data_IF_512067732184
#
_entry.id   IF_512067732184
#
_cell.length_a   1.000
_cell.length_b   1.000
_cell.length_c   1.000
_cell.angle_alpha   90.00
_cell.angle_beta   90.00
_cell.angle_gamma   90.00
#
_symmetry.space_group_name_H-M   'P 1'
#
loop_
_entity.id
_entity.type
_entity.pdbx_description
1 polymer ?
#
# COMPACT_ATOMS: atom_id res chain seq x y z
N UNK A 1 -11.08 17.19 -24.94
CA UNK A 1 -11.24 15.65 -25.16
C UNK A 1 -9.94 15.21 -24.94
N UNK A 2 -9.42 14.85 -23.47
CA UNK A 2 -8.03 14.25 -23.46
C UNK A 2 -8.14 12.78 -24.47
N UNK A 3 -6.91 13.32 -25.53
CA UNK A 3 -6.94 12.18 -26.40
C UNK A 3 -5.93 10.93 -25.49
N UNK A 4 -6.73 9.88 -25.31
CA UNK A 4 -6.11 8.93 -24.13
C UNK A 4 -5.83 7.87 -25.68
N UNK A 5 -5.84 8.03 -26.64
CA UNK A 5 -5.16 7.65 -28.37
C UNK A 5 -3.77 7.49 -27.90
N UNK A 6 -3.21 6.16 -28.05
CA UNK A 6 -1.78 6.32 -28.49
C UNK A 6 -0.51 6.07 -27.68
N UNK A 7 -0.05 5.15 -26.64
CA UNK A 7 1.08 4.27 -26.03
C UNK A 7 2.03 5.64 -25.77
N UNK A 8 1.78 6.98 -25.66
CA UNK A 8 2.51 7.86 -24.80
C UNK A 8 2.30 7.77 -23.12
N UNK A 9 3.21 6.96 -22.81
CA UNK A 9 3.38 7.47 -21.54
C UNK A 9 3.12 8.82 -20.71
N UNK A 10 2.60 8.74 -20.06
CA UNK A 10 1.93 10.29 -19.71
C UNK A 10 2.47 10.64 -18.81
N UNK A 11 3.29 11.65 -18.48
CA UNK A 11 4.37 11.92 -17.33
C UNK A 11 3.59 12.23 -16.19
N UNK A 12 2.62 12.96 -16.13
CA UNK A 12 1.59 13.28 -15.36
C UNK A 12 0.94 11.78 -14.59
N UNK A 13 0.45 10.78 -15.15
CA UNK A 13 -0.22 9.91 -14.71
C UNK A 13 1.30 8.83 -13.83
N UNK A 14 2.31 8.58 -14.80
CA UNK A 14 3.14 7.87 -14.18
C UNK A 14 3.98 8.70 -12.94
N UNK A 15 4.09 9.95 -12.56
CA UNK A 15 4.28 10.50 -11.44
C UNK A 15 3.49 10.60 -10.54
N UNK A 16 2.13 10.45 -10.74
CA UNK A 16 1.32 10.41 -9.72
C UNK A 16 1.04 8.47 -9.36
N UNK A 17 1.21 7.86 -10.01
CA UNK A 17 1.40 6.13 -9.63
C UNK A 17 2.90 5.98 -8.90
N UNK A 18 4.06 6.63 -9.18
CA UNK A 18 5.61 6.40 -8.62
C UNK A 18 5.05 6.82 -6.76
N UNK A 19 4.28 8.28 -6.98
CA UNK A 19 4.04 8.55 -5.50
C UNK A 19 2.77 7.75 -5.27
N UNK A 20 1.82 7.06 -5.58
CA UNK A 20 1.21 6.09 -4.58
C UNK A 20 1.82 5.10 -4.45
N UNK A 21 2.46 4.75 -5.47
CA UNK A 21 3.30 3.27 -5.00
C UNK A 21 4.41 3.99 -3.98
N UNK A 22 5.42 4.70 -3.87
CA UNK A 22 6.14 5.13 -2.83
C UNK A 22 5.52 4.72 -0.79
N UNK A 23 4.34 5.87 -1.71
CA UNK A 23 3.46 6.01 -0.42
C UNK A 23 3.39 5.02 0.49
N UNK A 24 2.84 3.61 -0.07
CA UNK A 24 2.24 2.04 -0.03
C UNK A 24 3.74 1.36 0.69
N UNK A 25 4.85 1.67 -0.04
CA UNK A 25 6.12 0.99 0.37
C UNK A 25 6.47 1.16 1.53
N UNK A 26 6.12 2.68 2.04
CA UNK A 26 6.69 3.66 3.25
C UNK A 26 5.28 3.03 4.29
N UNK A 27 4.59 2.35 4.19
CA UNK A 27 3.54 1.89 5.31
C UNK A 27 3.67 0.31 6.01
N UNK A 28 3.49 0.81 7.31
CA UNK A 28 3.55 0.01 8.53
C UNK A 28 1.90 0.04 8.88
N UNK A 29 1.17 -1.11 8.63
CA UNK A 29 0.13 -1.57 9.12
C UNK A 29 -0.18 -3.25 10.30
N UNK A 30 -1.70 -2.97 11.13
CA UNK A 30 -1.02 -3.34 12.39
C UNK A 30 -2.12 -4.87 11.19
N UNK A 31 -0.73 -6.03 11.67
CA UNK A 31 -1.22 -7.36 10.98
C UNK A 31 -2.20 -8.10 12.11
N UNK A 32 -3.25 -8.79 11.72
CA UNK A 32 -4.46 -9.49 12.54
C UNK A 32 -4.45 -10.24 11.83
N UNK A 33 -4.93 -11.64 12.77
CA UNK A 33 -4.57 -13.12 12.30
C UNK A 33 -5.84 -13.74 13.45
N UNK A 34 -6.02 -15.24 13.14
CA UNK A 34 -6.27 -16.27 13.87
C UNK A 34 -5.63 -17.57 13.67
N UNK A 35 -5.18 -17.66 15.15
CA UNK A 35 -4.33 -18.94 15.47
C UNK A 35 -4.78 -19.23 16.81
N UNK A 36 -4.69 -20.72 16.96
CA UNK A 36 -4.40 -21.72 18.17
C UNK A 36 -3.06 -21.29 18.98
N UNK A 37 -2.45 -20.77 18.53
CA UNK A 37 -1.65 -20.48 19.92
C UNK A 37 -1.30 -18.96 19.82
N UNK A 38 -0.44 -18.22 20.95
CA UNK A 38 -0.67 -16.98 21.22
C UNK A 38 0.58 -16.44 20.07
N UNK A 39 -0.08 -15.27 19.13
CA UNK A 39 1.44 -14.75 18.05
C UNK A 39 1.51 -13.13 18.57
N UNK A 40 2.89 -12.91 17.97
CA UNK A 40 2.78 -11.75 18.01
C UNK A 40 3.63 -11.39 16.26
N UNK A 41 3.62 -10.03 16.16
CA UNK A 41 3.67 -9.80 14.44
C UNK A 41 4.88 -9.05 14.80
N UNK A 42 6.12 -9.45 13.71
CA UNK A 42 7.59 -8.69 14.48
C UNK A 42 8.06 -7.54 12.92
N UNK A 43 7.59 -7.69 11.63
CA UNK A 43 7.84 -6.98 10.50
C UNK A 43 6.38 -7.26 9.40
N UNK A 44 6.31 -6.24 8.93
CA UNK A 44 5.58 -6.32 7.82
C UNK A 44 5.66 -5.36 6.51
N UNK A 45 5.82 -5.57 5.40
CA UNK A 45 5.89 -5.04 3.89
C UNK A 45 4.96 -4.82 3.20
N UNK A 46 4.54 -3.99 2.49
CA UNK A 46 3.85 -4.01 1.34
C UNK A 46 4.49 -3.47 0.07
N UNK A 47 4.41 -4.46 -0.50
CA UNK A 47 4.52 -4.65 -2.48
C UNK A 47 3.68 -4.37 -3.37
N UNK A 48 3.51 -2.95 -3.76
CA UNK A 48 2.38 -3.02 -4.55
C UNK A 48 2.54 -3.31 -6.38
N UNK A 49 1.80 -4.05 -6.49
CA UNK A 49 1.53 -4.44 -7.98
C UNK A 49 0.68 -4.20 -8.97
N UNK A 50 0.05 -3.38 -8.76
CA UNK A 50 -0.86 -2.32 -9.26
C UNK A 50 -1.70 -0.75 -8.78
N UNK A 51 -1.92 -0.35 -10.03
CA UNK A 51 -2.24 1.01 -9.10
C UNK A 51 -4.04 1.64 -10.48
N UNK A 52 -4.84 1.18 -10.34
CA UNK A 52 -6.07 1.65 -11.05
C UNK A 52 -6.80 2.91 -10.63
N UNK A 53 -6.53 3.61 -11.51
CA UNK A 53 -7.25 5.05 -11.49
C UNK A 53 -8.75 5.01 -11.80
N UNK A 54 -9.89 5.68 -11.24
CA UNK A 54 -10.96 5.78 -11.61
C UNK A 54 -11.21 6.83 -12.63
N UNK A 55 -11.65 6.32 -13.50
CA UNK A 55 -11.98 7.35 -15.03
C UNK A 55 -12.53 8.58 -14.78
N UNK A 56 -12.89 9.27 -13.37
CA UNK A 56 -13.37 10.47 -13.13
C UNK A 56 -12.74 11.33 -11.91
N UNK A 57 -12.37 12.38 -12.53
CA UNK A 57 -11.38 13.21 -11.47
C UNK A 57 -12.11 14.64 -11.24
N UNK A 58 -12.43 14.69 -10.01
CA UNK A 58 -12.58 16.02 -9.24
C UNK A 58 -11.60 17.12 -9.25
N UNK A 59 -12.63 18.61 -9.88
CA UNK A 59 -11.54 19.52 -9.57
C UNK A 59 -11.82 20.00 -8.02
N UNK A 60 -10.82 20.23 -7.46
CA UNK A 60 -10.99 20.57 -5.92
C UNK A 60 -10.50 22.48 -6.04
N UNK A 61 -9.89 22.76 -6.83
CA UNK A 61 -9.50 24.70 -6.76
C UNK A 61 -8.50 24.59 -7.84
N UNK A 62 -8.95 25.43 -8.44
CA UNK A 62 -8.34 26.37 -9.42
C UNK A 62 -7.98 27.57 -9.02
N UNK A 63 -6.99 28.11 -9.57
CA UNK A 63 -5.96 29.33 -9.79
C UNK A 63 -5.56 29.64 -10.71
N UNK A 64 -4.72 31.17 -10.74
CA UNK A 64 -3.78 31.43 -12.08
C UNK A 64 -2.78 30.58 -12.43
N UNK A 65 -2.22 30.35 -11.22
CA UNK A 65 -0.61 29.42 -11.06
C UNK A 65 -1.08 27.93 -10.87
N UNK A 66 -1.79 27.56 -10.63
CA UNK A 66 -1.92 26.15 -10.43
C UNK A 66 -3.73 25.62 -10.49
N UNK A 67 -3.52 24.12 -10.29
CA UNK A 67 -5.20 23.41 -9.95
C UNK A 67 -5.02 22.21 -9.39
N UNK A 68 -5.60 22.13 -8.74
CA UNK A 68 -5.69 20.66 -7.44
C UNK A 68 -7.01 20.24 -7.77
N UNK A 69 -6.42 18.72 -7.97
CA UNK A 69 -7.25 17.60 -8.14
C UNK A 69 -7.36 16.12 -7.08
N UNK A 70 -8.76 15.66 -7.31
CA UNK A 70 -8.96 14.53 -6.62
C UNK A 70 -9.05 13.36 -7.75
N UNK A 71 -8.70 12.39 -7.75
CA UNK A 71 -8.79 10.93 -8.50
C UNK A 71 -8.82 9.57 -7.79
N UNK A 72 -9.92 8.76 -7.58
CA UNK A 72 -9.61 8.06 -7.09
C UNK A 72 -9.12 6.60 -7.54
N UNK A 73 -8.18 5.53 -6.82
CA UNK A 73 -7.08 4.60 -7.01
C UNK A 73 -7.68 3.28 -6.00
N UNK A 74 -7.81 2.31 -7.05
CA UNK A 74 -7.89 1.31 -6.16
C UNK A 74 -6.19 0.54 -6.31
N UNK A 75 -5.60 0.12 -5.38
CA UNK A 75 -3.95 -0.16 -4.60
C UNK A 75 -4.17 -1.02 -4.56
N UNK A 76 -3.53 -2.63 -5.74
CA UNK A 76 -3.27 -3.70 -5.39
C UNK A 76 -1.77 -4.16 -4.64
N UNK A 77 -2.19 -4.86 -3.65
CA UNK A 77 -0.54 -4.91 -2.98
C UNK A 77 -0.41 -6.61 -2.44
N UNK A 78 0.64 -7.33 -2.20
CA UNK A 78 0.79 -8.11 -1.31
C UNK A 78 1.05 -7.51 -0.16
N UNK A 79 0.81 -7.66 1.01
CA UNK A 79 1.04 -7.63 2.29
C UNK A 79 1.88 -9.02 2.88
N UNK A 80 3.16 -8.62 3.32
CA UNK A 80 4.27 -9.75 3.82
C UNK A 80 3.85 -9.26 5.11
N UNK A 81 3.97 -10.43 5.90
CA UNK A 81 4.36 -10.53 7.85
C UNK A 81 4.79 -11.62 8.19
N UNK A 82 6.16 -11.37 9.45
CA UNK A 82 6.57 -12.49 10.37
C UNK A 82 5.71 -12.42 11.14
N UNK A 83 5.33 -13.53 11.53
CA UNK A 83 4.79 -14.15 12.82
C UNK A 83 5.39 -14.67 13.48
N UNK A 84 5.54 -14.69 15.33
CA UNK A 84 6.28 -15.20 16.03
C UNK A 84 5.35 -15.64 16.98
N UNK A 85 5.08 -17.46 16.91
CA UNK A 85 3.92 -18.13 17.63
C UNK A 85 5.21 -18.38 19.17
N UNK A 86 4.19 -18.62 20.01
CA UNK A 86 4.11 -18.70 21.53
C UNK A 86 3.13 -19.94 22.30
N UNK A 87 4.15 -20.65 23.21
CA UNK A 87 2.97 -21.13 23.63
C UNK A 87 3.27 -21.23 25.17
N UNK A 88 1.65 -20.83 26.15
CA UNK A 88 2.23 -20.36 27.84
C UNK A 88 2.55 -21.41 28.56
N UNK A 89 3.71 -21.60 29.35
CA UNK A 89 3.84 -22.55 30.31
C UNK A 89 3.32 -22.10 31.49
N UNK A 90 1.91 -23.02 31.83
CA UNK A 90 1.92 -22.98 33.11
C UNK A 90 2.29 -23.03 34.34
N UNK A 91 3.73 -23.57 34.75
CA UNK A 91 4.19 -23.65 35.23
C UNK A 91 4.93 -22.37 35.96
N UNK A 92 5.78 -21.56 34.93
CA UNK A 92 6.80 -20.65 35.22
C UNK A 92 5.24 -19.26 34.73
N UNK A 93 4.67 -19.44 34.09
CA UNK A 93 3.46 -18.21 34.12
C UNK A 93 4.03 -17.58 32.86
N UNK A 94 4.68 -17.63 31.68
CA UNK A 94 5.18 -17.14 30.58
C UNK A 94 4.96 -17.64 29.39
N UNK A 95 5.57 -16.80 28.06
CA UNK A 95 5.28 -17.51 27.01
C UNK A 95 6.31 -17.94 26.29
N UNK A 96 6.84 -19.41 25.92
CA UNK A 96 7.77 -19.85 25.32
C UNK A 96 7.48 -19.68 23.73
N UNK A 97 8.84 -18.80 23.09
CA UNK A 97 8.88 -19.34 21.47
C UNK A 97 8.92 -20.47 21.24
N UNK A 98 7.62 -20.89 20.43
CA UNK A 98 7.86 -21.94 19.20
C UNK A 98 8.56 -22.07 18.11
N UNK A 99 8.25 -21.10 17.41
CA UNK A 99 8.58 -21.39 15.87
C UNK A 99 8.07 -20.19 15.32
N UNK A 100 8.51 -19.51 13.99
CA UNK A 100 7.69 -18.50 13.58
C UNK A 100 7.15 -18.85 11.85
N UNK A 101 6.43 -18.05 11.60
CA UNK A 101 6.10 -17.98 10.00
C UNK A 101 6.08 -16.65 9.20
N UNK A 102 6.36 -16.50 7.99
CA UNK A 102 6.17 -15.72 7.24
C UNK A 102 4.81 -15.81 6.04
N UNK A 103 3.58 -14.94 6.20
CA UNK A 103 2.37 -15.09 5.36
C UNK A 103 2.54 -13.64 4.69
N UNK A 104 1.76 -14.16 3.35
CA UNK A 104 1.28 -12.95 2.81
C UNK A 104 -0.06 -12.93 2.34
N UNK A 105 -0.33 -11.97 2.21
CA UNK A 105 -1.91 -11.73 1.13
C UNK A 105 -2.16 -10.81 0.71
N UNK A 106 -2.94 -10.75 -1.01
CA UNK A 106 -3.48 -9.73 -1.43
C UNK A 106 -3.97 -9.08 -1.18
N UNK A 107 -3.89 -7.62 -0.94
CA UNK A 107 -5.04 -7.01 -0.44
C UNK A 107 -5.18 -5.99 -1.60
N UNK A 108 -6.61 -5.25 -2.13
CA UNK A 108 -7.19 -4.40 -2.97
C UNK A 108 -7.85 -3.37 -2.02
N UNK A 109 -7.07 -1.84 -1.73
CA UNK A 109 -7.07 -0.89 -1.39
C UNK A 109 -7.65 0.44 -1.89
N UNK A 110 -8.99 1.07 -1.72
CA UNK A 110 -9.34 2.31 -2.38
C UNK A 110 -8.99 3.20 -1.58
N UNK A 111 -8.57 4.41 -2.44
CA UNK A 111 -8.05 5.67 -1.86
C UNK A 111 -8.05 7.00 -2.52
N UNK A 112 -8.01 7.89 -2.21
CA UNK A 112 -8.19 9.27 -3.41
C UNK A 112 -7.29 10.22 -3.02
N UNK A 113 -6.66 10.03 -4.20
CA UNK A 113 -5.36 11.05 -4.45
C UNK A 113 -5.44 12.30 -5.03
N UNK A 114 -4.90 12.88 -3.77
CA UNK A 114 -5.03 14.57 -4.21
C UNK A 114 -3.65 14.85 -4.72
N UNK A 115 -3.19 15.80 -5.90
CA UNK A 115 -2.85 16.51 -6.41
C UNK A 115 -2.65 17.52 -6.85
N UNK A 116 -1.91 18.31 -6.87
CA UNK A 116 -1.39 20.21 -8.01
C UNK A 116 -0.83 19.86 -8.98
N UNK A 117 -1.11 19.87 -9.82
CA UNK A 117 -0.47 20.52 -11.09
C UNK A 117 0.05 22.24 -11.00
N UNK A 118 1.19 22.66 -11.46
CA UNK A 118 1.41 23.98 -11.48
C UNK A 118 1.48 24.47 -12.88
N UNK A 119 0.78 25.82 -13.10
CA UNK A 119 1.13 26.13 -14.56
C UNK A 119 2.25 26.85 -14.97
N UNK A 120 3.59 25.71 -15.71
CA UNK A 120 4.83 25.96 -16.03
C UNK A 120 3.76 26.55 -17.13
N UNK A 121 3.83 27.88 -17.76
CA UNK A 121 3.12 28.08 -19.16
C UNK A 121 4.56 28.23 -20.53
N UNK A 122 5.81 27.80 -20.00
CA UNK A 122 7.12 27.06 -20.73
C UNK A 122 6.60 25.82 -21.07
N UNK A 123 6.24 25.08 -20.39
CA UNK A 123 6.29 23.76 -20.43
C UNK A 123 5.44 23.13 -21.71
N UNK A 124 6.00 22.01 -22.19
CA UNK A 124 5.06 20.65 -22.86
C UNK A 124 4.13 20.20 -22.44
N UNK A 125 2.65 20.10 -22.54
CA UNK A 125 1.75 19.68 -21.47
C UNK A 125 2.05 18.04 -22.01
N UNK A 126 2.97 17.46 -22.34
CA UNK A 126 3.37 16.29 -22.67
C UNK A 126 4.58 15.97 -21.20
N UNK A 127 4.81 17.23 -20.93
CA UNK A 127 6.17 16.60 -19.81
C UNK A 127 5.52 17.46 -18.58
N UNK A 128 4.36 17.81 -17.93
CA UNK A 128 3.52 17.71 -16.55
C UNK A 128 3.74 17.15 -15.90
N UNK A 129 4.32 17.67 -14.58
CA UNK A 129 4.32 16.27 -13.68
C UNK A 129 3.21 16.67 -12.41
N UNK A 130 2.43 15.86 -11.78
CA UNK A 130 1.79 16.07 -10.13
C UNK A 130 3.14 16.31 -9.43
N UNK A 131 2.49 17.57 -8.62
CA UNK A 131 3.25 18.29 -7.13
C UNK A 131 2.00 18.01 -5.85
N UNK A 132 2.66 17.77 -4.99
CA UNK A 132 1.78 17.47 -3.60
C UNK A 132 0.99 16.99 -4.04
N UNK A 133 1.56 15.12 -4.38
CA UNK A 133 0.45 14.20 -4.02
C UNK A 133 0.56 13.59 -2.56
N UNK A 134 -0.68 13.69 -2.41
CA UNK A 134 -1.37 13.24 -0.96
C UNK A 134 -2.19 12.01 -1.26
N UNK A 135 -1.81 11.08 -0.35
CA UNK A 135 -3.39 10.09 -0.36
C UNK A 135 -4.12 10.34 0.84
N UNK A 136 -5.52 10.28 0.63
CA UNK A 136 -6.66 10.62 1.84
C UNK A 136 -6.73 9.60 3.02
N UNK A 137 -6.17 8.12 2.34
CA UNK A 137 -5.63 7.21 3.51
C UNK A 137 -4.90 6.17 2.92
N UNK A 138 -4.41 5.66 3.87
CA UNK A 138 -3.76 4.15 3.36
C UNK A 138 -4.06 3.03 4.59
N UNK A 139 -3.86 2.21 4.31
CA UNK A 139 -4.04 0.51 5.26
C UNK A 139 -3.43 1.03 6.52
N UNK A 140 -4.25 0.49 7.45
CA UNK A 140 -3.87 0.26 8.79
C UNK A 140 -3.65 -0.95 9.67
N UNK A 141 -4.70 -1.73 9.24
CA UNK A 141 -4.67 -3.14 9.51
C UNK A 141 -4.84 -3.98 8.08
N UNK A 142 -4.10 -5.18 8.45
CA UNK A 142 -4.24 -6.42 6.84
C UNK A 142 -4.67 -7.33 8.14
N UNK A 143 -5.67 -8.43 7.81
CA UNK A 143 -6.14 -9.40 7.93
C UNK A 143 -5.35 -10.85 7.14
N UNK A 144 -4.74 -11.59 7.99
CA UNK A 144 -3.65 -12.87 7.16
C UNK A 144 -4.52 -13.88 7.42
N UNK A 145 -6.05 -13.72 7.86
CA UNK A 145 -6.77 -15.11 8.12
C UNK A 145 -6.37 -16.08 9.18
N UNK A 146 -6.40 -17.56 8.77
CA UNK A 146 -5.50 -18.04 9.72
C UNK A 146 -4.50 -18.26 9.73
N UNK A 147 -3.62 -18.43 10.71
CA UNK A 147 -1.92 -18.44 10.35
C UNK A 147 -1.96 -19.60 11.93
N UNK A 148 -0.33 -20.72 11.32
CA UNK A 148 -0.10 -21.48 11.74
C UNK A 148 1.91 -21.66 11.63
N UNK A 149 1.83 -22.28 12.81
CA UNK A 149 3.87 -22.01 12.90
C UNK A 149 4.30 -23.14 11.75
N UNK A 150 5.48 -22.54 11.39
CA UNK A 150 6.14 -23.29 10.75
C UNK A 150 6.99 -24.17 11.24
N UNK A 151 7.70 -25.63 11.15
CA UNK A 151 8.33 -26.20 12.10
C UNK A 151 9.77 -26.96 11.13
N UNK A 152 10.57 -26.00 11.27
CA UNK A 152 11.64 -26.75 10.52
C UNK A 152 11.42 -28.39 10.48
N UNK A 153 11.90 -29.49 9.42
CA UNK A 153 11.62 -30.71 10.12
C UNK A 153 13.32 -31.35 10.43
N UNK A 154 13.15 -32.07 11.50
CA UNK A 154 13.95 -32.07 12.48
C UNK A 154 15.29 -33.30 11.47
N UNK A 155 16.32 -32.69 11.75
CA UNK A 155 17.42 -33.29 10.70
C UNK A 155 18.34 -34.60 12.06
N UNK A 156 17.66 -36.12 11.35
CA UNK A 156 18.05 -37.35 11.92
C UNK A 156 19.76 -37.15 12.20
#
# INVERSE_FOLDING_TARGET
MFDIEAGKTNALLDSIKSAVISRYDDVSFMAEADSYLSFEPEANYCHVSDVEFEPFINVIDVSQDYATFEIKATVTYDAECDFNFYHYDSIDKDNVYLAATTESTEVNDTTSVIFTIFNDFERDYDNMDAEDVELTSVIKYVDFGSIEPHYEPEQD
#
